data_IF_519602848893
#
_entry.id   IF_519602848893
#
_cell.length_a   1.000
_cell.length_b   1.000
_cell.length_c   1.000
_cell.angle_alpha   90.00
_cell.angle_beta   90.00
_cell.angle_gamma   90.00
#
_symmetry.space_group_name_H-M   'P 1'
#
loop_
_entity.id
_entity.type
_entity.pdbx_description
1 polymer ?
#
# COMPACT_ATOMS: atom_id res chain seq x y z
N UNK A 1 44.53 1.58 -31.76
CA UNK A 1 43.58 1.27 -30.30
C UNK A 1 43.36 2.16 -29.63
N UNK A 2 42.81 4.16 -30.93
CA UNK A 2 41.58 4.70 -30.45
C UNK A 2 40.62 4.59 -30.36
N UNK A 3 39.94 3.54 -31.20
CA UNK A 3 38.88 3.34 -32.01
C UNK A 3 38.18 2.47 -31.32
N UNK A 4 38.30 2.03 -30.19
CA UNK A 4 37.72 0.89 -28.98
C UNK A 4 37.14 1.95 -28.16
N UNK A 5 38.22 2.65 -27.84
CA UNK A 5 37.90 4.01 -26.66
C UNK A 5 36.65 4.71 -26.64
N UNK A 6 36.47 5.11 -28.03
CA UNK A 6 35.19 6.43 -27.95
C UNK A 6 34.19 5.47 -28.54
N UNK A 7 33.78 3.63 -28.71
CA UNK A 7 32.89 3.30 -28.67
C UNK A 7 32.29 3.41 -27.28
N UNK A 8 33.31 2.76 -26.39
CA UNK A 8 32.75 2.91 -25.17
C UNK A 8 32.45 4.21 -24.41
N UNK A 9 33.31 4.73 -24.96
CA UNK A 9 32.11 6.38 -24.04
C UNK A 9 31.16 6.78 -24.74
N UNK A 10 30.45 6.53 -25.93
CA UNK A 10 29.13 6.74 -26.18
C UNK A 10 28.11 5.38 -25.44
N UNK A 11 28.50 4.61 -25.61
CA UNK A 11 27.86 3.65 -25.03
C UNK A 11 27.77 3.40 -23.26
N UNK A 12 28.28 4.38 -22.83
CA UNK A 12 28.39 4.86 -20.91
C UNK A 12 27.22 5.94 -20.94
N UNK A 13 27.67 6.77 -22.17
CA UNK A 13 26.64 7.85 -22.22
C UNK A 13 25.75 7.32 -22.55
N UNK A 14 25.03 6.81 -23.41
CA UNK A 14 23.57 6.40 -23.89
C UNK A 14 23.23 5.51 -23.09
N UNK A 15 23.82 4.53 -22.14
CA UNK A 15 23.40 3.75 -21.00
C UNK A 15 22.88 4.69 -19.36
N UNK A 16 23.50 6.02 -19.55
CA UNK A 16 23.53 7.19 -18.91
C UNK A 16 22.34 7.98 -18.66
N UNK A 17 21.25 8.00 -20.06
CA UNK A 17 20.09 8.51 -19.87
C UNK A 17 18.86 7.33 -20.22
N UNK A 18 18.85 6.19 -20.13
CA UNK A 18 17.63 5.08 -20.04
C UNK A 18 17.33 5.57 -18.95
N UNK A 19 15.88 5.31 -18.61
CA UNK A 19 14.88 5.24 -17.36
C UNK A 19 15.65 4.12 -16.52
N UNK A 20 15.64 4.82 -15.54
CA UNK A 20 16.34 3.85 -14.83
C UNK A 20 15.02 3.72 -13.75
N UNK A 21 14.67 2.88 -13.74
CA UNK A 21 13.59 2.08 -12.28
C UNK A 21 14.02 2.86 -10.91
N UNK A 22 13.53 3.72 -9.85
CA UNK A 22 14.00 4.36 -8.95
C UNK A 22 12.91 3.72 -7.84
N UNK A 23 13.69 3.28 -6.47
CA UNK A 23 12.25 2.89 -5.70
C UNK A 23 12.20 4.23 -4.73
N UNK A 24 11.08 4.34 -4.41
CA UNK A 24 10.90 5.33 -3.74
C UNK A 24 9.53 5.03 -1.88
N UNK A 25 9.51 5.65 -1.82
CA UNK A 25 8.42 5.36 -0.70
C UNK A 25 7.39 6.61 -0.27
N UNK A 26 6.50 6.47 -0.25
CA UNK A 26 5.76 7.38 0.75
C UNK A 26 4.93 6.91 1.70
N UNK A 27 4.74 8.01 3.32
CA UNK A 27 4.31 7.89 4.55
C UNK A 27 3.18 8.67 4.28
N UNK A 28 2.07 7.43 4.54
CA UNK A 28 0.60 8.44 5.13
C UNK A 28 0.46 8.21 6.31
N UNK A 29 0.30 9.29 7.43
CA UNK A 29 0.49 9.51 8.40
C UNK A 29 -0.89 9.80 8.69
N UNK A 30 -1.58 8.54 9.55
CA UNK A 30 -3.10 8.72 9.89
C UNK A 30 -3.77 9.67 11.03
N UNK A 31 -3.21 10.16 12.28
CA UNK A 31 -3.27 10.64 13.33
C UNK A 31 -3.42 11.77 12.67
N UNK A 32 -2.58 12.26 11.86
CA UNK A 32 -2.29 13.68 10.81
C UNK A 32 -2.74 14.30 9.48
N UNK A 33 -3.36 14.29 8.83
CA UNK A 33 -3.01 14.96 7.78
C UNK A 33 -4.46 14.49 6.79
N UNK A 34 -4.89 14.30 5.44
CA UNK A 34 -6.43 13.87 4.78
C UNK A 34 -6.82 14.77 5.38
N UNK A 35 -8.40 14.82 4.55
CA UNK A 35 -9.79 15.47 4.12
C UNK A 35 -10.77 14.36 4.89
N UNK A 36 -11.47 14.68 5.24
CA UNK A 36 -12.96 13.61 5.62
C UNK A 36 -13.80 14.43 4.84
N UNK A 37 -14.90 13.56 4.64
CA UNK A 37 -16.26 13.98 3.53
C UNK A 37 -17.02 14.89 4.93
N UNK A 38 -18.05 15.21 3.94
CA UNK A 38 -18.89 15.62 5.16
C UNK A 38 -19.87 15.22 5.98
N UNK A 39 -19.82 13.01 5.94
CA UNK A 39 -20.20 12.70 6.71
C UNK A 39 -19.38 11.68 7.42
N UNK A 40 -18.04 12.25 7.37
CA UNK A 40 -16.57 11.69 8.25
C UNK A 40 -16.84 9.50 7.60
N UNK A 41 -17.53 9.25 7.10
CA UNK A 41 -17.76 8.10 6.32
C UNK A 41 -15.75 7.70 5.74
N UNK A 42 -15.70 8.77 4.71
CA UNK A 42 -14.69 8.17 3.78
C UNK A 42 -13.80 9.33 4.37
N UNK A 43 -12.59 9.04 4.49
CA UNK A 43 -11.37 9.79 4.53
C UNK A 43 -10.13 9.78 3.36
N UNK A 44 -9.52 10.83 3.02
CA UNK A 44 -9.18 10.70 2.02
C UNK A 44 -7.41 11.79 2.14
N UNK A 45 -6.57 10.98 1.53
CA UNK A 45 -5.18 11.56 1.66
C UNK A 45 -4.64 11.58 0.36
N UNK A 46 -3.71 12.66 -0.29
CA UNK A 46 -3.10 12.84 -1.37
C UNK A 46 -1.95 13.08 -1.01
N UNK A 47 -0.81 12.31 -1.31
CA UNK A 47 0.47 12.92 -1.66
C UNK A 47 1.15 12.26 -2.58
N UNK A 48 2.04 13.36 -2.88
CA UNK A 48 3.28 13.51 -4.52
C UNK A 48 2.35 12.20 -5.46
N UNK A 49 1.27 12.29 -6.08
CA UNK A 49 0.17 11.88 -7.31
C UNK A 49 -0.57 10.79 -6.52
N UNK A 50 -0.17 9.89 -5.62
CA UNK A 50 -1.03 8.85 -4.67
C UNK A 50 -2.03 9.44 -4.33
N UNK A 51 -3.39 8.29 -4.34
CA UNK A 51 -4.37 8.98 -3.74
C UNK A 51 -4.85 7.98 -2.91
N UNK A 52 -5.16 7.87 -1.67
CA UNK A 52 -5.23 6.30 -0.67
C UNK A 52 -6.80 6.86 0.07
N UNK A 53 -7.59 6.33 -0.14
CA UNK A 53 -9.44 6.63 0.44
C UNK A 53 -9.28 5.49 1.07
N UNK A 54 -9.50 5.97 2.34
CA UNK A 54 -10.21 5.22 4.08
C UNK A 54 -11.64 5.60 3.70
N UNK A 55 -11.81 4.00 3.93
CA UNK A 55 -13.51 3.78 4.36
C UNK A 55 -13.70 3.25 5.50
N UNK A 56 -14.42 3.39 6.53
CA UNK A 56 -15.42 2.91 7.48
C UNK A 56 -16.37 1.61 6.97
N UNK A 57 -15.98 0.64 7.33
CA UNK A 57 -17.32 -0.80 7.19
C UNK A 57 -17.98 -1.41 8.23
N UNK A 58 -18.98 -1.51 8.80
CA UNK A 58 -19.66 -2.38 9.67
C UNK A 58 -21.00 -3.77 9.22
N UNK A 59 -20.21 -4.65 9.26
CA UNK A 59 -21.11 -5.69 8.88
C UNK A 59 -22.16 -6.10 10.11
N UNK A 60 -22.35 -5.40 10.92
CA UNK A 60 -23.05 -5.63 12.01
C UNK A 60 -23.20 -6.77 12.94
N UNK A 61 -23.75 -7.22 14.17
CA UNK A 61 -23.55 -7.97 14.98
C UNK A 61 -23.60 -9.88 14.67
N UNK A 62 -23.80 -9.83 13.61
CA UNK A 62 -23.52 -11.45 12.83
C UNK A 62 -21.97 -11.80 13.42
N UNK A 63 -21.54 -12.68 14.19
CA UNK A 63 -20.88 -13.56 14.31
C UNK A 63 -19.80 -13.81 12.83
N UNK A 64 -20.37 -14.00 11.72
CA UNK A 64 -20.18 -14.06 10.69
C UNK A 64 -19.22 -13.16 9.88
N UNK A 65 -17.69 -13.05 9.95
CA UNK A 65 -16.66 -11.75 9.24
C UNK A 65 -17.72 -11.74 7.65
N UNK A 66 -17.94 -10.49 7.21
CA UNK A 66 -18.57 -9.53 5.84
C UNK A 66 -18.61 -10.85 5.16
N UNK A 67 -19.34 -11.00 4.87
CA UNK A 67 -19.77 -12.69 4.18
C UNK A 67 -18.76 -11.92 2.26
N UNK A 68 -18.09 -12.99 2.17
CA UNK A 68 -17.41 -13.53 0.91
C UNK A 68 -18.22 -12.84 -0.46
N UNK A 69 -19.49 -12.31 -0.23
CA UNK A 69 -20.50 -12.27 -1.23
C UNK A 69 -20.92 -10.45 -1.23
N UNK A 70 -20.98 -10.01 -2.73
CA UNK A 70 -20.63 -8.25 -2.82
C UNK A 70 -22.54 -7.95 -2.63
N UNK A 71 -23.08 -8.86 -1.49
CA UNK A 71 -24.68 -7.92 -1.14
C UNK A 71 -25.17 -7.75 -0.51
N UNK A 72 -24.08 -7.74 0.81
CA UNK A 72 -24.49 -6.89 2.11
C UNK A 72 -24.14 -5.75 1.98
N UNK A 73 -25.30 -4.77 1.63
CA UNK A 73 -25.69 -3.13 2.48
C UNK A 73 -24.74 -2.88 3.16
N UNK A 74 -23.58 -2.74 2.75
CA UNK A 74 -22.75 -2.35 4.06
C UNK A 74 -22.92 -1.00 4.86
N UNK A 75 -23.55 -0.64 6.02
CA UNK A 75 -23.63 0.42 6.68
C UNK A 75 -22.22 1.16 7.14
N UNK A 76 -22.18 2.08 6.18
CA UNK A 76 -20.42 2.55 6.27
C UNK A 76 -20.51 3.20 7.85
N UNK A 77 -19.44 2.79 8.61
CA UNK A 77 -19.34 3.80 10.11
C UNK A 77 -18.78 5.18 9.49
N UNK A 78 -18.33 6.15 10.50
CA UNK A 78 -18.05 7.08 10.75
C UNK A 78 -16.10 6.77 10.61
N UNK A 79 -15.30 7.05 10.13
CA UNK A 79 -14.21 6.95 10.42
C UNK A 79 -13.78 8.04 11.80
N UNK A 80 -12.86 7.80 12.65
CA UNK A 80 -11.98 8.83 13.71
C UNK A 80 -11.14 8.90 13.63
N UNK A 81 -10.25 10.12 14.24
CA UNK A 81 -8.47 9.92 14.44
C UNK A 81 -8.89 10.22 15.80
N UNK A 82 -7.91 9.23 16.46
CA UNK A 82 -7.11 9.59 17.59
C UNK A 82 -5.88 9.68 17.64
N UNK A 83 -5.46 9.67 19.13
CA UNK A 83 -4.14 10.43 19.41
C UNK A 83 -2.69 9.73 18.74
N UNK A 84 -3.18 8.58 18.50
CA UNK A 84 -2.12 7.47 17.71
C UNK A 84 -2.46 6.66 16.61
N UNK A 85 -3.64 6.57 16.09
CA UNK A 85 -3.86 6.39 15.04
C UNK A 85 -5.69 6.43 14.12
N UNK A 86 -6.12 5.66 13.29
CA UNK A 86 -7.08 5.84 13.14
C UNK A 86 -8.02 4.26 13.29
N UNK A 87 -9.57 4.56 13.81
CA UNK A 87 -10.56 3.80 13.88
C UNK A 87 -11.77 3.82 13.48
N UNK A 88 -12.92 3.63 13.75
CA UNK A 88 -14.64 3.31 14.00
C UNK A 88 -14.85 4.35 15.11
N UNK A 89 -15.96 5.49 14.73
CA UNK A 89 -16.61 6.14 15.90
C UNK A 89 -17.78 5.37 16.92
N UNK A 90 -17.73 3.93 16.60
CA UNK A 90 -18.42 3.23 17.39
C UNK A 90 -18.34 2.66 18.33
N UNK A 91 -17.57 2.66 18.97
CA UNK A 91 -16.75 2.36 20.29
C UNK A 91 -18.06 2.83 21.62
N UNK A 92 -19.29 1.93 22.16
CA UNK A 92 -19.78 2.99 23.29
C UNK A 92 -19.86 1.92 24.37
N UNK A 93 -18.49 1.38 24.66
CA UNK A 93 -18.24 0.99 25.85
C UNK A 93 -17.05 2.10 26.34
N UNK A 94 -15.87 2.06 25.42
CA UNK A 94 -14.51 2.75 25.78
C UNK A 94 -14.32 4.58 25.82
N UNK A 95 -15.10 4.53 24.45
CA UNK A 95 -14.61 6.16 23.71
C UNK A 95 -13.31 6.17 22.76
N UNK A 96 -12.95 5.00 22.69
CA UNK A 96 -11.61 4.49 22.30
C UNK A 96 -11.91 4.77 20.45
N UNK A 97 -10.61 4.91 19.63
CA UNK A 97 -10.75 5.33 18.34
C UNK A 97 -10.27 4.07 17.58
N UNK A 98 -10.96 2.97 17.70
CA UNK A 98 -10.20 1.80 17.20
C UNK A 98 -11.43 1.14 16.25
N UNK A 99 -10.78 -0.47 16.13
CA UNK A 99 -11.56 -1.24 14.77
C UNK A 99 -11.76 -2.17 15.41
N UNK A 100 -13.41 -2.46 15.36
CA UNK A 100 -13.49 -3.99 16.18
C UNK A 100 -13.50 -4.99 15.36
N UNK A 101 -13.54 -6.42 15.79
CA UNK A 101 -14.11 -7.23 14.84
C UNK A 101 -15.18 -6.99 14.01
N UNK A 102 -15.32 -7.77 13.08
CA UNK A 102 -16.13 -7.54 12.07
C UNK A 102 -16.55 -6.59 12.01
N UNK A 103 -16.07 -5.22 11.83
CA UNK A 103 -15.97 -4.32 11.25
C UNK A 103 -14.45 -4.34 10.76
N UNK A 104 -14.22 -2.85 9.56
CA UNK A 104 -13.01 -2.30 9.23
C UNK A 104 -12.58 -1.19 8.24
N UNK A 105 -11.24 -1.53 8.54
CA UNK A 105 -10.97 -0.23 7.69
C UNK A 105 -10.28 -0.19 5.92
N UNK A 106 -11.47 -0.07 4.93
CA UNK A 106 -10.79 -0.07 3.84
C UNK A 106 -9.71 0.54 3.51
N UNK A 107 -8.98 0.48 2.93
CA UNK A 107 -7.72 1.18 2.24
C UNK A 107 -7.92 0.78 0.62
N UNK A 108 -7.69 2.06 -0.22
CA UNK A 108 -7.78 1.86 -1.03
C UNK A 108 -7.14 2.84 -1.77
N UNK A 109 -5.90 2.05 -2.49
CA UNK A 109 -4.60 2.44 -3.00
C UNK A 109 -4.90 2.14 -4.60
N UNK A 110 -6.11 2.42 -4.68
CA UNK A 110 -5.70 1.67 -6.45
C UNK A 110 -5.43 3.10 -7.50
N UNK A 111 -5.83 4.86 -7.22
CA UNK A 111 -4.94 5.22 -7.58
C UNK A 111 -3.72 5.67 -7.85
N UNK A 112 -3.18 5.29 -8.44
CA UNK A 112 -1.66 5.14 -8.38
C UNK A 112 -0.97 6.05 -9.55
N UNK A 113 0.01 6.63 -9.41
CA UNK A 113 0.80 7.94 -10.32
C UNK A 113 1.14 6.79 -12.17
N UNK A 114 0.64 7.61 -12.85
CA UNK A 114 1.16 6.33 -14.17
C UNK A 114 2.60 5.94 -14.14
N UNK A 115 2.89 4.97 -15.15
CA UNK A 115 4.38 4.29 -14.82
C UNK A 115 4.49 4.19 -13.62
N UNK A 116 4.38 3.84 -12.87
CA UNK A 116 4.45 3.56 -10.95
C UNK A 116 3.80 1.63 -10.97
N UNK A 117 4.80 1.19 -10.12
CA UNK A 117 4.12 -0.46 -9.65
C UNK A 117 4.82 -0.16 -8.39
N UNK A 118 3.45 0.02 -7.19
CA UNK A 118 3.59 -0.68 -5.97
C UNK A 118 4.45 -1.67 -6.08
N UNK A 119 5.62 -2.01 -4.63
CA UNK A 119 6.28 -3.12 -4.58
C UNK A 119 5.96 -3.81 -3.29
N UNK A 120 5.48 -3.04 -2.42
CA UNK A 120 5.07 -3.63 -0.97
C UNK A 120 4.23 -2.47 -0.04
N UNK A 121 3.49 -2.42 0.50
CA UNK A 121 3.08 -1.85 1.37
C UNK A 121 2.79 -2.39 2.94
N UNK A 122 3.42 -1.40 3.74
CA UNK A 122 3.32 -1.44 5.34
C UNK A 122 2.30 -0.63 5.55
N UNK A 123 1.35 -1.53 6.84
CA UNK A 123 0.58 -0.84 7.39
C UNK A 123 1.28 -0.94 9.29
N UNK A 124 0.94 0.09 9.93
CA UNK A 124 1.47 0.71 10.53
C UNK A 124 0.46 0.59 11.65
N UNK A 125 0.40 -0.17 12.97
CA UNK A 125 -1.19 -0.44 13.67
C UNK A 125 -0.57 -0.07 14.93
N UNK A 126 -1.88 0.37 15.96
CA UNK A 126 -0.75 1.02 17.25
C UNK A 126 -2.39 0.58 18.24
N UNK A 127 -1.97 0.77 19.87
CA UNK A 127 -2.97 0.42 20.24
C UNK A 127 -3.52 -1.07 20.67
N UNK A 128 -2.59 -1.87 19.88
CA UNK A 128 -2.55 -3.27 19.89
C UNK A 128 -3.02 -4.34 21.30
N UNK A 129 -4.02 -4.67 21.83
CA UNK A 129 -4.17 -5.77 22.57
C UNK A 129 -3.74 -7.28 22.17
N UNK A 130 -4.55 -7.38 21.11
CA UNK A 130 -4.45 -9.10 21.00
C UNK A 130 -3.74 -9.44 19.51
N UNK A 131 -4.59 -8.43 18.35
CA UNK A 131 -4.21 -8.53 17.21
C UNK A 131 -4.99 -7.95 15.82
N UNK A 132 -4.63 -7.89 14.44
CA UNK A 132 -5.01 -8.08 13.23
C UNK A 132 -4.83 -8.49 12.00
N UNK A 133 -6.08 -8.72 11.85
CA UNK A 133 -5.75 -9.56 10.00
C UNK A 133 -6.26 -8.34 8.57
N UNK A 134 -4.98 -8.45 7.77
CA UNK A 134 -5.44 -7.86 6.77
C UNK A 134 -5.92 -8.53 5.61
N UNK A 135 -6.81 -8.01 4.74
CA UNK A 135 -7.50 -8.69 3.45
C UNK A 135 -7.27 -7.99 2.56
N UNK A 136 -6.60 -8.68 1.41
CA UNK A 136 -7.00 -8.10 -0.17
C UNK A 136 -8.04 -7.87 -0.34
N UNK A 137 -8.61 -7.48 -1.44
CA UNK A 137 -10.10 -6.96 -2.35
C UNK A 137 -9.40 -6.82 -3.66
N UNK A 138 -10.30 -7.46 -4.22
CA UNK A 138 -10.63 -6.96 -5.70
C UNK A 138 -11.14 -5.59 -5.50
N UNK A 139 -12.56 -5.30 -5.13
CA UNK A 139 -13.41 -4.57 -4.85
C UNK A 139 -13.53 -3.58 -3.49
N UNK A 140 -14.10 -2.31 -3.71
CA UNK A 140 -14.79 -1.27 -2.31
C UNK A 140 -15.89 -2.56 -1.80
N UNK A 141 -15.88 -2.37 -0.60
CA UNK A 141 -17.13 -3.42 0.26
C UNK A 141 -16.52 -4.10 0.46
N UNK A 142 -16.12 -5.09 -0.10
CA UNK A 142 -15.89 -6.80 0.07
C UNK A 142 -14.60 -6.71 0.71
N UNK A 143 -14.71 -8.07 1.54
CA UNK A 143 -13.53 -8.82 2.27
C UNK A 143 -13.36 -10.15 1.69
N UNK A 144 -12.25 -9.84 0.16
CA UNK A 144 -12.62 -11.12 -0.24
C UNK A 144 -10.73 -11.79 -0.33
N UNK A 145 -10.49 -12.87 0.29
CA UNK A 145 -9.40 -13.27 0.52
C UNK A 145 -8.92 -14.28 -0.91
N UNK A 146 -8.93 -13.77 -1.82
CA UNK A 146 -8.79 -14.53 -3.79
C UNK A 146 -8.18 -16.04 -3.34
N UNK A 147 -8.72 -16.87 -2.78
CA UNK A 147 -8.34 -18.41 -3.15
C UNK A 147 -9.33 -19.27 -2.41
N UNK A 148 -10.54 -19.67 -2.82
CA UNK A 148 -11.39 -20.69 -2.43
C UNK A 148 -10.68 -21.98 -2.33
N UNK A 149 -11.01 -22.82 -2.03
CA UNK A 149 -11.87 -23.86 -1.81
C UNK A 149 -12.18 -25.24 -0.95
N UNK A 150 -12.07 -25.08 0.11
CA UNK A 150 -12.53 -26.46 0.68
C UNK A 150 -13.35 -25.91 2.27
N UNK A 151 -14.40 -24.90 1.99
CA UNK A 151 -14.83 -24.87 3.77
C UNK A 151 -14.66 -23.45 4.43
N UNK A 152 -15.10 -22.32 4.37
CA UNK A 152 -15.56 -21.40 5.02
C UNK A 152 -14.72 -20.37 5.35
N UNK A 153 -13.60 -20.13 5.19
CA UNK A 153 -12.36 -19.61 5.94
C UNK A 153 -11.69 -18.70 4.75
N UNK A 154 -12.17 -17.57 4.92
CA UNK A 154 -11.54 -16.62 4.43
C UNK A 154 -10.21 -16.50 4.85
N UNK A 155 -8.59 -16.49 3.91
CA UNK A 155 -7.43 -16.15 4.71
C UNK A 155 -7.11 -14.91 4.91
N UNK A 156 -6.44 -14.57 5.85
CA UNK A 156 -5.58 -12.78 5.53
C UNK A 156 -4.43 -13.17 4.61
N UNK A 157 -4.50 -11.57 3.82
CA UNK A 157 -3.25 -11.38 3.52
C UNK A 157 -2.42 -11.04 3.83
N UNK A 158 -2.01 -10.56 5.65
CA UNK A 158 -1.08 -10.65 6.62
C UNK A 158 -1.83 -10.57 7.62
N UNK A 159 -1.06 -11.37 9.06
CA UNK A 159 -1.67 -10.90 10.23
C UNK A 159 -0.78 -10.77 11.59
N UNK A 160 -0.86 -9.78 12.08
CA UNK A 160 0.12 -9.71 13.63
C UNK A 160 -1.19 -10.32 14.82
N UNK A 161 0.02 -10.49 15.55
CA UNK A 161 -0.83 -11.15 16.44
C UNK A 161 0.62 -10.94 18.23
N UNK A 162 -0.45 -10.56 19.23
CA UNK A 162 0.27 -9.92 19.83
C UNK A 162 0.34 -11.63 21.40
N UNK A 163 -0.58 -11.97 21.03
CA UNK A 163 -0.65 -13.01 22.37
C UNK A 163 0.00 -14.71 21.49
N UNK A 164 0.33 -15.05 22.67
CA UNK A 164 1.34 -16.26 22.41
C UNK A 164 0.52 -17.97 21.84
N UNK A 165 -0.94 -17.52 21.70
CA UNK A 165 -1.64 -18.21 21.54
C UNK A 165 -1.97 -18.81 20.27
N UNK A 166 -1.70 -18.16 19.24
CA UNK A 166 -2.17 -18.15 18.04
C UNK A 166 -0.84 -18.21 17.21
N UNK A 167 -0.48 -19.49 16.67
CA UNK A 167 0.47 -19.17 14.92
C UNK A 167 0.16 -18.01 14.32
N UNK A 168 1.08 -17.47 14.04
CA UNK A 168 1.01 -16.57 13.05
C UNK A 168 1.25 -17.77 12.05
N UNK A 169 0.03 -17.46 10.64
CA UNK A 169 0.27 -18.10 9.81
C UNK A 169 1.51 -18.16 8.91
N UNK A 170 1.96 -19.30 8.51
CA UNK A 170 3.27 -19.04 8.26
C UNK A 170 2.55 -18.50 6.44
N UNK A 171 2.86 -16.72 5.78
CA UNK A 171 2.01 -16.39 4.87
C UNK A 171 3.37 -16.13 4.11
N UNK A 172 2.86 -16.50 2.64
CA UNK A 172 4.01 -16.57 1.61
C UNK A 172 4.47 -15.56 1.58
N UNK A 173 4.37 -14.24 1.33
CA UNK A 173 4.61 -12.96 0.96
C UNK A 173 4.74 -12.10 2.33
N UNK A 174 4.77 -12.16 3.48
CA UNK A 174 4.50 -11.09 4.60
C UNK A 174 5.85 -11.08 5.62
N UNK A 175 6.46 -9.89 5.68
CA UNK A 175 6.88 -9.87 7.42
C UNK A 175 5.54 -9.34 8.20
N UNK A 176 5.56 -9.69 9.13
CA UNK A 176 4.86 -9.23 10.10
C UNK A 176 5.90 -9.41 11.49
N UNK A 177 5.65 -7.98 12.33
CA UNK A 177 5.92 -7.93 13.53
C UNK A 177 5.79 -7.46 14.63
N UNK A 178 5.36 -8.12 15.86
CA UNK A 178 4.92 -7.75 16.98
C UNK A 178 6.08 -8.39 18.03
N UNK A 179 6.65 -7.36 18.93
CA UNK A 179 7.05 -7.32 20.34
C UNK A 179 5.88 -8.06 21.45
N UNK A 180 5.90 -9.28 21.61
CA UNK A 180 5.20 -9.68 22.39
C UNK A 180 4.94 -8.45 23.88
N UNK A 181 3.74 -8.35 24.34
CA UNK A 181 2.83 -7.34 25.35
C UNK A 181 3.32 -6.15 24.44
N UNK A 182 3.45 -5.54 23.34
CA UNK A 182 3.70 -4.60 22.42
C UNK A 182 2.23 -3.66 22.03
N UNK A 183 1.66 -2.73 22.37
CA UNK A 183 0.55 -1.94 21.77
C UNK A 183 1.17 -1.57 20.28
N UNK A 184 2.32 -1.81 19.75
CA UNK A 184 2.57 -1.56 18.41
C UNK A 184 2.77 -2.21 17.64
N UNK A 185 2.44 -2.41 16.19
CA UNK A 185 3.16 -3.36 15.33
C UNK A 185 2.72 -3.35 13.98
N UNK A 186 3.64 -4.09 13.13
CA UNK A 186 3.47 -3.84 11.89
C UNK A 186 3.27 -5.19 10.91
N UNK A 187 2.51 -5.01 9.54
CA UNK A 187 2.38 -5.80 8.90
C UNK A 187 2.64 -5.51 7.14
N UNK A 188 3.94 -6.41 6.45
CA UNK A 188 4.46 -6.05 5.29
C UNK A 188 3.68 -6.60 4.28
N UNK A 189 2.83 -5.99 3.50
CA UNK A 189 2.42 -7.30 2.18
C UNK A 189 3.41 -6.91 0.72
N UNK A 190 4.03 -7.87 0.15
CA UNK A 190 4.74 -7.38 -0.87
C UNK A 190 3.62 -8.24 -2.41
N UNK A 191 3.25 -7.11 -2.64
CA UNK A 191 2.53 -6.73 -4.03
C UNK A 191 2.96 -5.87 -5.22
N UNK A 192 2.95 -6.27 -6.25
CA UNK A 192 2.94 -5.50 -7.66
C UNK A 192 1.75 -4.71 -8.29
N UNK A 193 0.41 -5.08 -7.39
CA UNK A 193 -0.54 -4.20 -7.70
C UNK A 193 -0.91 -3.52 -6.71
N UNK A 194 -1.90 -2.16 -7.27
CA UNK A 194 -2.72 -1.10 -6.78
C UNK A 194 -3.98 -2.06 -6.23
N UNK A 195 -4.94 -1.92 -5.20
CA UNK A 195 -5.72 -2.14 -4.89
C UNK A 195 -6.43 -2.05 -3.64
N UNK A 196 -7.24 -2.97 -2.86
CA UNK A 196 -8.41 -2.76 -1.77
C UNK A 196 -7.76 -3.31 -0.79
N UNK A 197 -7.36 -2.76 0.36
CA UNK A 197 -6.84 -3.82 1.49
C UNK A 197 -8.16 -3.35 2.98
N UNK A 198 -8.23 -4.33 3.74
CA UNK A 198 -9.37 -4.39 4.56
C UNK A 198 -8.81 -5.15 5.88
N UNK A 199 -8.62 -3.80 6.95
CA UNK A 199 -7.85 -3.89 7.78
C UNK A 199 -8.85 -4.12 9.00
N UNK A 200 -8.94 -5.22 9.92
CA UNK A 200 -9.68 -5.43 11.09
C UNK A 200 -8.89 -6.04 12.68
N UNK A 201 -9.64 -5.93 13.48
CA UNK A 201 -9.14 -6.19 14.45
C UNK A 201 -9.37 -8.47 15.05
N UNK A 202 -8.40 -8.99 15.32
CA UNK A 202 -8.46 -10.31 15.88
C UNK A 202 -9.87 -10.70 16.36
N UNK A 203 -10.00 -9.90 17.64
CA UNK A 203 -11.05 -10.72 18.76
C UNK A 203 -12.23 -9.04 18.80
N UNK A 204 -13.04 -9.63 19.06
CA UNK A 204 -14.18 -8.79 19.46
C UNK A 204 -14.60 -7.33 20.32
N UNK A 205 -12.81 -7.39 21.37
CA UNK A 205 -12.85 -5.76 21.68
C UNK A 205 -11.89 -5.12 21.04
N UNK A 206 -12.49 -3.56 20.38
CA UNK A 206 -12.43 -2.64 19.83
C UNK A 206 -10.48 -2.66 20.18
N UNK A 207 -9.54 -3.25 19.33
CA UNK A 207 -7.79 -3.32 19.89
C UNK A 207 -6.85 -2.68 19.22
N UNK A 208 -7.39 -2.35 17.85
CA UNK A 208 -6.67 -1.92 17.14
C UNK A 208 -6.63 -0.62 16.49
N UNK A 209 -6.01 0.03 16.04
CA UNK A 209 -5.67 1.32 15.40
C UNK A 209 -5.13 1.47 14.25
N UNK A 210 -5.64 1.82 13.18
CA UNK A 210 -4.60 1.85 11.94
C UNK A 210 -3.35 3.01 12.22
N UNK A 211 -2.24 3.51 11.92
CA UNK A 211 -1.29 4.32 12.50
C UNK A 211 -1.38 5.10 11.34
N UNK A 212 -0.09 4.33 10.17
CA UNK A 212 0.40 4.90 9.59
C UNK A 212 0.57 3.60 8.68
N UNK A 213 0.25 4.19 6.90
CA UNK A 213 0.86 3.37 5.97
C UNK A 213 1.62 3.48 5.13
N UNK A 214 3.13 2.89 4.69
CA UNK A 214 3.86 3.35 4.09
C UNK A 214 3.29 2.42 2.57
N UNK A 215 3.73 3.10 1.79
CA UNK A 215 3.80 2.37 0.05
C UNK A 215 4.58 2.94 -0.86
N UNK A 216 5.68 1.77 -0.89
CA UNK A 216 6.57 1.55 -1.55
C UNK A 216 6.64 0.94 -2.90
N UNK A 217 6.79 1.61 -3.73
CA UNK A 217 7.12 1.81 -5.09
C UNK A 217 7.93 2.14 -5.89
N UNK A 218 8.19 1.42 -7.27
CA UNK A 218 9.00 1.98 -8.26
C UNK A 218 8.35 2.09 -9.60
N UNK A 219 9.20 3.30 -9.62
CA UNK A 219 8.87 4.22 -11.03
C UNK A 219 9.73 4.37 -11.85
N UNK A 220 9.56 4.19 -13.21
CA UNK A 220 10.28 4.81 -14.54
C UNK A 220 10.05 6.25 -14.81
N UNK A 221 10.87 7.17 -14.64
CA UNK A 221 10.76 8.43 -15.02
C UNK A 221 10.99 8.06 -16.62
N UNK A 222 10.08 8.58 -17.43
CA UNK A 222 9.79 9.50 -18.29
C UNK A 222 11.17 10.10 -19.21
N UNK A 223 12.05 9.30 -19.88
CA UNK A 223 13.53 10.51 -20.09
C UNK A 223 13.34 11.39 -20.26
N UNK A 224 13.34 12.86 -19.25
CA UNK A 224 13.21 14.06 -19.65
C UNK A 224 13.61 14.60 -20.57
N UNK A 225 12.66 15.20 -21.41
CA UNK A 225 12.83 15.97 -22.91
C UNK A 225 14.11 16.01 -23.27
N UNK A 226 14.97 17.52 -21.77
CA UNK A 226 16.16 17.64 -21.99
C UNK A 226 17.38 16.38 -22.33
N UNK A 227 16.93 15.22 -21.64
CA UNK A 227 18.11 13.86 -21.88
C UNK A 227 17.72 13.33 -23.50
N UNK A 228 16.47 13.36 -24.07
CA UNK A 228 16.29 12.96 -25.27
C UNK A 228 17.13 14.14 -26.39
N UNK A 229 16.95 15.33 -26.09
CA UNK A 229 17.57 16.57 -26.93
C UNK A 229 18.90 15.85 -26.48
N UNK A 230 19.40 15.78 -25.57
CA UNK A 230 20.65 15.66 -25.47
C UNK A 230 21.58 14.32 -25.96
N UNK A 231 21.06 13.50 -25.93
CA UNK A 231 20.91 12.11 -26.54
C UNK A 231 20.61 12.24 -28.27
N UNK A 232 19.80 13.32 -28.53
CA UNK A 232 19.86 13.35 -29.94
C UNK A 232 21.12 14.26 -30.36
N UNK A 233 21.24 15.20 -29.52
CA UNK A 233 22.63 16.16 -30.12
C UNK A 233 23.81 15.16 -29.95
N UNK A 234 24.16 14.29 -28.94
CA UNK A 234 25.17 13.42 -29.26
C UNK A 234 24.87 12.30 -30.38
N UNK A 235 24.34 11.91 -30.41
CA UNK A 235 24.01 11.18 -31.83
C UNK A 235 24.36 12.29 -33.51
N UNK A 236 23.83 13.12 -33.47
CA UNK A 236 23.93 13.78 -34.22
C UNK A 236 25.79 14.42 -34.59
N UNK A 237 26.32 14.44 -33.42
CA UNK A 237 27.65 14.60 -33.39
C UNK A 237 28.68 13.63 -33.18
N UNK A 238 28.53 12.35 -33.35
CA UNK A 238 28.94 11.19 -34.00
C UNK A 238 28.92 11.14 -35.37
N UNK A 239 27.80 10.92 -35.75
CA UNK A 239 27.43 11.41 -37.50
C UNK A 239 27.95 11.88 -38.15
N UNK A 240 28.34 13.15 -37.63
CA UNK A 240 28.99 14.45 -38.61
C UNK A 240 30.57 13.82 -38.11
N UNK A 241 31.05 13.38 -37.36
CA UNK A 241 32.12 13.03 -37.07
C UNK A 241 32.36 11.76 -37.72
N UNK A 242 31.67 11.01 -37.81
CA UNK A 242 31.40 10.00 -38.99
C UNK A 242 31.80 10.17 -40.68
N UNK A 243 30.98 10.97 -40.98
CA UNK A 243 31.20 11.82 -42.36
C UNK A 243 32.43 12.11 -42.54
N UNK A 244 33.38 12.84 -41.51
CA UNK A 244 34.63 13.62 -42.15
C UNK A 244 35.95 12.47 -42.22
N UNK A 245 35.65 11.33 -41.43
CA UNK A 245 36.62 10.03 -41.45
C UNK A 245 36.30 9.10 -42.97
N UNK A 246 35.04 9.49 -43.67
CA UNK A 246 34.84 8.88 -44.57
C UNK A 246 35.57 9.56 -46.10
N UNK A 247 35.66 11.29 -45.81
CA UNK A 247 36.31 11.49 -46.85
C UNK A 247 38.18 11.89 -46.91
N UNK A 248 38.36 11.35 -46.07
CA UNK A 248 40.28 11.69 -45.82
C UNK A 248 40.43 9.92 -46.09
#
# INVERSE_FOLDING_TARGET
>A
MLRHKFILGVLILAAAVLPQARAASILFTLSTGGSFSDSHQVLTYVDSGFTMVLTGYDCGASVSYCDSVPTQNNSTTAISRGSSGLGLTNDPQSGTYEIPRNEFVQVDLSVVPAHTTITSIQFNLAGIIDGWDIYSSTKASELDSTTTKTGTQVTPAAQGNNNTGFSLASYPNIASTVSTGATTGYSTIVTGSAGYFNVTALQADCETMLSSITVNYSGTTTPEPGGLILAGCALIGIGLIGKRKKKA
#
